data_IF_125964030473
#
_entry.id   IF_125964030473
#
_cell.length_a   1.000
_cell.length_b   1.000
_cell.length_c   1.000
_cell.angle_alpha   90.00
_cell.angle_beta   90.00
_cell.angle_gamma   90.00
#
_symmetry.space_group_name_H-M   'P 1'
#
loop_
_entity.id
_entity.type
_entity.pdbx_description
1 polymer ?
#
# COMPACT_ATOMS: atom_id res chain seq x y z
N UNK A 1 -11.85 -18.15 0.57
CA UNK A 1 -11.29 -16.63 1.43
C UNK A 1 -10.41 -17.81 1.86
N UNK A 2 -9.24 -17.12 2.33
CA UNK A 2 -8.26 -18.20 2.60
C UNK A 2 -8.28 -18.30 4.55
N UNK A 3 -9.27 -17.74 4.78
CA UNK A 3 -9.16 -17.38 6.28
C UNK A 3 -8.35 -16.84 7.67
N UNK A 4 -7.82 -16.07 6.25
CA UNK A 4 -6.96 -14.93 7.12
C UNK A 4 -7.42 -13.50 7.75
N UNK A 5 -6.98 -13.58 9.12
CA UNK A 5 -7.50 -12.37 10.03
C UNK A 5 -6.51 -10.98 9.80
N UNK A 6 -7.47 -9.52 10.27
CA UNK A 6 -6.57 -8.41 10.10
C UNK A 6 -6.46 -8.39 11.81
N UNK A 7 -4.96 -8.31 11.93
CA UNK A 7 -4.72 -8.42 13.18
C UNK A 7 -5.29 -6.43 13.91
N UNK A 8 -5.20 -6.42 15.03
CA UNK A 8 -5.89 -5.06 15.58
C UNK A 8 -5.12 -3.88 15.22
N UNK A 9 -3.62 -4.21 15.54
CA UNK A 9 -2.45 -3.41 14.58
C UNK A 9 -2.56 -2.75 13.61
N UNK A 10 -3.07 -3.52 12.35
CA UNK A 10 -3.66 -3.11 11.62
C UNK A 10 -4.42 -1.87 10.95
N UNK A 11 -5.37 -2.36 11.63
CA UNK A 11 -6.45 -1.24 11.91
C UNK A 11 -5.92 0.17 12.75
N UNK A 12 -5.32 0.09 13.77
CA UNK A 12 -4.81 1.28 14.76
C UNK A 12 -3.40 1.80 14.00
N UNK A 13 -2.76 1.17 13.11
CA UNK A 13 -2.06 2.14 12.11
C UNK A 13 -2.40 2.79 10.89
N UNK A 14 -3.67 2.21 10.43
CA UNK A 14 -3.82 2.35 9.31
C UNK A 14 -5.00 4.05 9.74
N UNK A 15 -5.63 4.30 11.06
CA UNK A 15 -6.54 5.10 11.79
C UNK A 15 -4.92 6.43 12.07
N UNK A 16 -4.26 6.37 12.68
CA UNK A 16 -2.90 6.88 12.40
C UNK A 16 -2.47 7.96 11.47
N UNK A 17 -2.49 6.86 10.10
CA UNK A 17 -1.80 7.18 9.08
C UNK A 17 -3.12 8.11 8.64
N UNK A 18 -4.44 7.51 8.25
CA UNK A 18 -5.33 8.16 8.14
C UNK A 18 -6.37 9.67 8.46
N UNK A 19 -6.28 9.43 9.58
CA UNK A 19 -6.80 10.72 10.99
C UNK A 19 -5.32 11.44 11.38
N UNK A 20 -4.55 10.93 11.99
CA UNK A 20 -3.66 11.60 12.76
C UNK A 20 -2.34 12.24 11.72
N UNK A 21 -2.09 11.36 10.55
CA UNK A 21 -0.44 11.60 9.57
C UNK A 21 0.17 11.86 10.02
N UNK A 22 0.47 10.58 11.38
CA UNK A 22 1.73 9.99 12.50
C UNK A 22 2.78 9.41 11.41
N UNK A 23 1.97 8.80 10.38
CA UNK A 23 3.14 8.27 8.95
C UNK A 23 2.84 8.29 8.14
N UNK A 24 3.97 8.15 7.39
CA UNK A 24 3.71 8.30 5.46
C UNK A 24 3.49 7.00 5.37
N UNK A 25 3.61 5.79 5.65
CA UNK A 25 3.54 4.28 5.08
C UNK A 25 3.38 3.57 6.42
N UNK A 26 2.41 2.00 5.88
CA UNK A 26 2.81 0.82 7.03
C UNK A 26 3.14 0.06 5.40
N UNK A 27 3.95 -1.08 6.16
CA UNK A 27 4.17 -2.32 5.21
C UNK A 27 3.63 -3.57 6.16
N UNK A 28 2.50 -4.18 5.98
CA UNK A 28 1.86 -5.13 6.72
C UNK A 28 2.54 -6.59 5.84
N UNK A 29 2.64 -7.69 6.51
CA UNK A 29 2.94 -9.15 6.52
C UNK A 29 1.66 -10.27 6.77
N UNK A 30 1.41 -10.96 5.81
CA UNK A 30 1.02 -12.36 6.47
C UNK A 30 1.69 -13.60 7.52
N UNK A 31 1.91 -13.22 8.85
CA UNK A 31 2.22 -13.79 9.86
C UNK A 31 1.66 -15.20 10.01
N UNK A 32 2.40 -16.37 10.12
CA UNK A 32 2.03 -18.02 10.37
C UNK A 32 1.07 -18.44 9.59
N UNK A 33 1.01 -17.47 8.15
CA UNK A 33 -0.06 -17.94 7.16
C UNK A 33 -1.69 -17.47 7.82
N UNK A 34 -1.85 -16.87 9.00
CA UNK A 34 -3.13 -17.39 9.49
C UNK A 34 -3.76 -15.53 9.88
N UNK A 35 -2.63 -14.77 10.20
CA UNK A 35 -2.86 -12.78 10.70
C UNK A 35 -2.22 -12.64 9.81
N UNK A 36 -2.76 -11.21 9.31
CA UNK A 36 -1.79 -9.65 9.01
C UNK A 36 -1.59 -9.06 9.85
N UNK A 37 -0.41 -9.26 10.07
CA UNK A 37 0.38 -8.02 10.94
C UNK A 37 0.97 -6.70 10.30
N UNK A 38 1.67 -5.55 11.49
CA UNK A 38 2.43 -5.06 10.72
C UNK A 38 3.40 -4.96 10.91
N UNK A 39 4.55 -5.03 9.96
CA UNK A 39 6.00 -4.91 9.59
C UNK A 39 6.41 -4.44 10.21
N UNK A 40 6.27 -3.07 8.92
CA UNK A 40 7.58 -1.87 9.16
C UNK A 40 6.26 -0.65 9.29
N UNK A 41 6.55 0.45 9.76
CA UNK A 41 6.03 2.07 9.93
C UNK A 41 6.67 3.14 9.50
N UNK A 42 6.66 3.52 8.42
CA UNK A 42 7.35 4.49 7.74
C UNK A 42 7.20 5.90 8.60
N UNK A 43 7.79 7.01 8.58
CA UNK A 43 7.61 8.31 9.56
C UNK A 43 7.06 8.92 8.38
N UNK A 44 6.27 10.02 8.90
CA UNK A 44 5.40 10.87 8.00
C UNK A 44 6.43 11.78 7.04
N UNK A 45 8.05 12.25 7.12
CA UNK A 45 8.87 12.39 6.53
C UNK A 45 9.49 11.85 5.33
N UNK A 46 9.11 9.91 5.50
CA UNK A 46 9.88 8.90 4.78
C UNK A 46 9.31 9.34 3.25
N UNK A 47 10.44 8.94 2.39
CA UNK A 47 10.21 8.90 1.12
C UNK A 47 9.73 7.88 0.32
N UNK A 48 9.13 8.40 -0.87
CA UNK A 48 9.04 6.84 -1.58
C UNK A 48 9.40 5.27 -1.78
N UNK A 49 11.13 6.19 -2.39
CA UNK A 49 12.18 4.98 -1.70
C UNK A 49 12.35 4.59 -1.27
N UNK A 50 12.30 4.52 0.32
CA UNK A 50 12.22 4.27 1.55
C UNK A 50 11.01 2.99 1.76
N UNK A 51 9.56 3.44 1.29
CA UNK A 51 8.68 2.72 1.18
C UNK A 51 9.22 1.17 0.32
N UNK A 52 9.85 1.74 -0.85
CA UNK A 52 10.66 0.53 -1.73
C UNK A 52 11.43 0.04 -1.12
N UNK A 53 12.06 0.58 -0.64
CA UNK A 53 13.58 -0.21 -0.24
C UNK A 53 12.81 -1.57 1.41
N UNK A 54 11.91 -0.88 2.47
CA UNK A 54 11.58 -1.49 3.41
C UNK A 54 10.63 -2.81 3.28
N UNK A 55 9.83 -2.44 1.54
CA UNK A 55 8.58 -3.49 1.40
C UNK A 55 9.51 -4.28 0.62
N UNK A 56 11.00 -4.23 0.50
CA UNK A 56 11.87 -5.37 -0.50
C UNK A 56 12.49 -6.15 0.33
N UNK A 57 13.21 -5.37 1.33
CA UNK A 57 14.06 -5.60 2.51
C UNK A 57 13.81 -7.02 3.09
N UNK A 58 12.73 -7.64 3.44
CA UNK A 58 12.46 -9.03 3.74
C UNK A 58 12.23 -10.09 2.85
N UNK A 59 13.18 -9.98 1.55
CA UNK A 59 13.66 -10.47 0.84
C UNK A 59 12.96 -10.56 -0.38
N UNK A 60 13.81 -10.63 -1.73
CA UNK A 60 13.74 -11.17 -3.27
C UNK A 60 12.32 -11.95 -3.76
N UNK A 61 11.84 -12.76 -3.14
CA UNK A 61 10.77 -13.69 -2.95
C UNK A 61 9.75 -13.25 -1.97
N UNK A 62 9.78 -12.67 -0.64
CA UNK A 62 8.87 -12.08 -0.14
C UNK A 62 7.43 -11.36 -0.59
N UNK A 63 6.39 -12.00 -0.45
CA UNK A 63 5.53 -10.73 -0.96
C UNK A 63 5.02 -10.20 0.72
N UNK A 64 4.26 -9.07 0.05
CA UNK A 64 4.17 -7.83 1.39
C UNK A 64 2.83 -6.96 0.82
N UNK A 65 2.15 -6.33 1.61
CA UNK A 65 1.34 -4.34 1.75
C UNK A 65 2.03 -4.02 1.52
N UNK A 66 1.87 -2.60 0.60
CA UNK A 66 1.95 -1.40 1.46
C UNK A 66 1.17 -0.71 1.49
N UNK A 67 0.97 0.13 2.25
CA UNK A 67 -0.54 1.31 2.95
C UNK A 67 0.38 2.36 2.70
N UNK A 68 0.10 3.57 1.84
CA UNK A 68 1.37 4.56 1.79
C UNK A 68 -0.29 5.61 1.15
N UNK A 69 0.51 6.78 1.87
CA UNK A 69 -0.18 8.18 1.68
C UNK A 69 0.63 9.08 0.70
N UNK A 70 -0.41 8.56 -0.18
CA UNK A 70 0.62 9.42 -1.52
C UNK A 70 -0.12 11.09 -1.58
N UNK A 71 0.80 12.11 -1.53
CA UNK A 71 0.63 13.63 -1.82
C UNK A 71 0.90 13.77 -2.83
N UNK A 72 0.04 14.30 -3.99
CA UNK A 72 0.34 14.99 -4.94
C UNK A 72 -0.55 16.45 -5.11
N UNK A 73 0.10 17.39 -6.02
CA UNK A 73 -0.33 18.66 -6.86
C UNK A 73 -0.70 18.69 -8.24
N UNK A 74 -2.45 18.20 -7.86
CA UNK A 74 -3.37 18.06 -9.50
C UNK A 74 -3.58 19.80 -9.64
N UNK A 75 -3.41 20.33 -10.79
CA UNK A 75 -3.60 21.64 -11.33
C UNK A 75 -4.55 21.44 -12.29
N UNK A 76 -6.05 21.75 -12.01
CA UNK A 76 -7.10 21.69 -12.65
C UNK A 76 -6.66 22.34 -14.20
N UNK A 77 -7.10 21.51 -15.27
CA UNK A 77 -6.90 22.39 -16.50
C UNK A 77 -8.56 23.30 -16.39
N UNK A 78 -8.11 24.80 -16.70
CA UNK A 78 -8.69 25.66 -16.53
C UNK A 78 -8.83 26.32 -15.35
N UNK A 79 -7.59 26.61 -14.32
CA UNK A 79 -7.50 27.48 -13.39
C UNK A 79 -6.34 27.10 -12.87
N UNK A 80 -5.75 28.56 -12.20
CA UNK A 80 -4.06 28.85 -12.20
C UNK A 80 -4.17 28.15 -10.57
N UNK A 81 -5.03 27.61 -9.91
CA UNK A 81 -5.03 26.36 -8.48
C UNK A 81 -4.83 25.37 -8.83
N UNK A 82 -3.61 25.14 -7.79
CA UNK A 82 -2.74 24.06 -7.90
C UNK A 82 -3.49 23.71 -6.64
N UNK A 83 -4.02 22.19 -6.84
CA UNK A 83 -5.29 21.79 -5.25
C UNK A 83 -4.13 20.55 -5.03
N UNK A 84 -3.65 20.40 -3.79
CA UNK A 84 -2.69 19.92 -3.13
C UNK A 84 -3.75 18.56 -2.98
N UNK A 85 -4.07 17.61 -3.73
CA UNK A 85 -4.48 16.15 -3.27
C UNK A 85 -3.86 15.41 -2.87
N UNK A 86 -3.97 14.11 -1.41
CA UNK A 86 -3.88 13.21 -0.93
C UNK A 86 -5.10 12.06 -0.92
N UNK A 87 -4.11 10.83 -1.23
CA UNK A 87 -4.93 9.58 -1.84
C UNK A 87 -3.80 8.56 -1.43
N UNK A 88 -4.89 7.94 -0.37
CA UNK A 88 -4.50 6.34 0.12
C UNK A 88 -4.70 5.33 -0.56
N UNK A 89 -3.70 4.93 -0.68
CA UNK A 89 -3.32 3.50 -1.80
C UNK A 89 -2.71 2.39 -1.04
N UNK A 90 -3.39 0.99 -1.17
CA UNK A 90 -2.99 -0.64 -0.60
C UNK A 90 -2.53 -0.76 -1.99
N UNK A 91 -1.34 -1.11 -1.87
CA UNK A 91 -0.38 -2.18 -2.48
C UNK A 91 -0.02 -3.21 -2.06
N UNK A 92 -0.27 -4.50 -2.96
CA UNK A 92 0.12 -6.01 -2.69
C UNK A 92 1.30 -6.08 -3.55
N UNK A 93 2.54 -6.12 -2.80
CA UNK A 93 3.35 -6.72 -3.75
C UNK A 93 3.53 -7.68 -4.00
N UNK A 94 3.55 -8.82 -4.80
CA UNK A 94 4.00 -9.87 -4.97
C UNK A 94 5.23 -10.75 -6.46
N UNK A 95 6.44 -10.68 -5.75
CA UNK A 95 7.24 -10.59 -6.27
C UNK A 95 6.79 -11.91 -8.09
N UNK A 96 7.83 -11.98 -8.85
CA UNK A 96 7.06 -13.21 -9.56
C UNK A 96 8.63 -14.51 -9.23
N UNK A 97 9.55 -14.05 -8.59
CA UNK A 97 10.37 -15.19 -7.93
C UNK A 97 9.62 -15.76 -6.38
N UNK A 98 8.42 -15.02 -6.01
CA UNK A 98 7.92 -15.70 -5.08
C UNK A 98 7.06 -17.00 -4.74
N UNK A 99 7.32 -18.01 -4.14
CA UNK A 99 6.70 -19.23 -3.67
C UNK A 99 5.33 -19.38 -4.11
N UNK A 100 4.44 -20.41 -5.21
CA UNK A 100 3.10 -20.18 -5.78
C UNK A 100 2.50 -19.93 -4.70
N UNK A 101 2.77 -20.94 -3.39
CA UNK A 101 1.79 -20.81 -2.54
C UNK A 101 1.88 -19.65 -1.64
N UNK A 102 2.66 -18.66 -1.34
CA UNK A 102 2.56 -17.21 -0.94
C UNK A 102 1.85 -16.87 -1.59
N UNK A 103 2.12 -16.76 -3.62
CA UNK A 103 1.40 -16.06 -4.16
C UNK A 103 -0.46 -16.25 -3.94
N UNK A 104 -0.47 -17.53 -3.71
CA UNK A 104 -2.08 -17.47 -3.64
C UNK A 104 -2.88 -17.29 -1.87
N UNK A 105 -1.77 -17.09 -1.26
CA UNK A 105 -2.21 -16.83 -0.05
C UNK A 105 -1.98 -15.48 0.07
N UNK A 106 -1.21 -15.08 -0.61
CA UNK A 106 -1.49 -13.14 -0.57
C UNK A 106 -2.16 -12.41 -1.53
N UNK A 107 -2.43 -12.96 -2.24
CA UNK A 107 -3.90 -12.80 -3.20
C UNK A 107 -5.56 -13.32 -2.92
N UNK A 108 -5.42 -14.35 -2.17
CA UNK A 108 -6.53 -14.29 -1.54
C UNK A 108 -6.87 -14.07 -0.28
N UNK A 109 -5.85 -12.90 0.69
CA UNK A 109 -6.28 -12.61 1.83
C UNK A 109 -6.11 -10.98 1.76
N UNK A 110 -5.60 -10.51 0.16
CA UNK A 110 -6.62 -8.78 -0.11
C UNK A 110 -7.23 -8.70 -0.01
N UNK A 111 -8.34 -9.37 -0.01
CA UNK A 111 -9.70 -8.77 -0.23
C UNK A 111 -10.13 -9.15 1.51
N UNK A 112 -9.46 -9.83 2.05
CA UNK A 112 -9.50 -9.48 3.72
C UNK A 112 -8.90 -8.09 4.17
N UNK A 113 -7.78 -7.60 3.53
CA UNK A 113 -7.43 -6.85 3.92
C UNK A 113 -7.80 -5.49 3.73
N UNK A 114 -8.34 -5.57 2.44
CA UNK A 114 -9.71 -4.45 1.64
C UNK A 114 -10.88 -4.11 2.56
N UNK A 115 -11.37 -5.01 2.98
CA UNK A 115 -12.67 -5.02 4.18
C UNK A 115 -12.15 -4.22 5.23
N UNK A 116 -11.20 -4.14 5.59
CA UNK A 116 -10.26 -4.29 6.98
C UNK A 116 -10.07 -2.72 7.13
N UNK A 117 -9.67 -1.98 6.16
CA UNK A 117 -9.20 -0.91 5.61
C UNK A 117 -10.24 0.24 4.71
N UNK A 118 -11.28 0.16 5.90
CA UNK A 118 -12.40 1.22 4.82
C UNK A 118 -11.74 2.55 4.52
N UNK A 119 -11.84 2.80 3.45
CA UNK A 119 -11.26 4.32 2.56
C UNK A 119 -10.07 4.34 1.95
N UNK A 120 -9.32 3.17 1.98
CA UNK A 120 -8.29 3.16 1.13
C UNK A 120 -9.23 3.43 -0.58
N UNK A 121 -8.54 4.68 -1.13
CA UNK A 121 -9.20 5.16 -2.32
C UNK A 121 -8.38 4.05 -3.93
N UNK A 122 -7.34 3.63 -4.25
CA UNK A 122 -6.54 2.84 -5.02
C UNK A 122 -6.19 1.29 -4.39
N UNK A 123 -6.20 0.71 -5.13
CA UNK A 123 -5.19 -0.82 -4.93
C UNK A 123 -4.66 -1.22 -6.05
N UNK A 124 -3.37 -1.54 -5.92
CA UNK A 124 -2.34 -1.63 -6.51
C UNK A 124 -1.52 -2.86 -6.40
N UNK A 125 -1.48 -3.63 -7.68
CA UNK A 125 -1.13 -4.87 -7.30
C UNK A 125 0.32 -4.73 -8.42
N UNK A 126 1.90 -5.13 -8.07
CA UNK A 126 2.94 -4.99 -8.04
C UNK A 126 3.55 -6.31 -8.04
N UNK A 127 4.36 -6.70 -9.26
CA UNK A 127 4.66 -8.15 -9.30
C UNK A 127 6.25 -7.63 -9.71
N UNK A 128 6.44 -6.38 -10.07
CA UNK A 128 7.98 -6.17 -10.36
C UNK A 128 8.31 -4.45 -10.33
N UNK A 129 9.66 -4.25 -9.61
CA UNK A 129 9.67 -2.88 -9.31
C UNK A 129 9.27 -1.59 -10.22
N UNK A 130 9.42 -2.40 -11.36
CA UNK A 130 8.63 -0.67 -12.64
C UNK A 130 7.49 -0.41 -12.35
N UNK A 131 6.25 -1.59 -11.62
CA UNK A 131 5.02 -1.62 -11.57
C UNK A 131 4.98 -1.14 -9.99
N UNK A 132 5.63 -1.39 -9.02
CA UNK A 132 5.88 -0.42 -7.67
C UNK A 132 6.08 0.89 -7.92
N UNK A 133 6.86 1.29 -8.40
CA UNK A 133 7.28 2.54 -8.95
C UNK A 133 7.06 3.79 -8.52
N UNK A 134 7.13 4.85 -8.25
CA UNK A 134 6.33 5.85 -7.62
C UNK A 134 5.81 6.60 -9.01
N UNK A 135 6.41 6.88 -10.19
CA UNK A 135 5.47 6.96 -11.70
C UNK A 135 4.80 6.39 -11.62
N UNK A 136 4.52 5.11 -11.64
CA UNK A 136 3.75 4.12 -12.35
C UNK A 136 2.74 4.16 -10.85
N UNK A 137 2.66 4.12 -10.35
CA UNK A 137 1.42 4.45 -9.02
C UNK A 137 1.01 5.16 -9.06
N UNK A 138 1.82 7.02 -9.09
CA UNK A 138 1.37 8.25 -9.28
C UNK A 138 0.28 8.38 -10.35
N UNK A 139 0.54 7.37 -11.82
CA UNK A 139 -0.05 7.57 -13.04
C UNK A 139 -1.62 6.51 -12.62
N UNK A 140 -1.45 5.58 -12.24
CA UNK A 140 -2.47 4.91 -11.12
C UNK A 140 -3.87 5.41 -10.84
N UNK A 141 -2.61 6.44 -9.64
CA UNK A 141 -4.16 7.57 -8.94
C UNK A 141 -4.44 8.45 -9.71
N UNK A 142 -3.63 9.23 -10.44
CA UNK A 142 -4.06 10.33 -11.48
C UNK A 142 -5.19 9.92 -12.30
N UNK A 143 -5.00 9.03 -12.82
CA UNK A 143 -6.10 8.44 -13.71
C UNK A 143 -7.46 7.90 -12.92
N UNK A 144 -6.87 7.58 -11.86
CA UNK A 144 -8.48 7.92 -11.10
C UNK A 144 -9.16 9.24 -10.19
N UNK A 145 -9.02 10.20 -10.57
CA UNK A 145 -8.82 11.36 -10.77
C UNK A 145 -10.06 12.20 -11.61
N UNK A 146 -11.62 12.38 -11.65
CA UNK A 146 -12.10 12.86 -12.85
C UNK A 146 -11.69 13.66 -12.73
N UNK A 147 -11.39 14.30 -14.54
CA UNK A 147 -11.09 15.39 -15.28
C UNK A 147 -12.62 16.66 -14.95
#
# INVERSE_FOLDING_TARGET
ASGVTVSDSCKTTYEEIKKDKKHRYVVFFIRDEKQIDVEYIGERNAGYDQFLEDLQKSGVGECRYGLYDFEYTHQCQGTSEASKKQKLFLMSWCPDTAKVKKKMLYSSSFDALKKSLVGVQKYIQATDLSEASEEAVEEKLRATDRQ
#
